data_IF_995975668534
#
_entry.id   IF_995975668534
#
_cell.length_a   1.000
_cell.length_b   1.000
_cell.length_c   1.000
_cell.angle_alpha   90.00
_cell.angle_beta   90.00
_cell.angle_gamma   90.00
#
_symmetry.space_group_name_H-M   'P 1'
#
loop_
_entity.id
_entity.type
_entity.pdbx_description
1 polymer ?
#
# COMPACT_ATOMS: atom_id res chain seq x y z
N UNK A 1 -12.52 -9.01 3.99
CA UNK A 1 -11.88 -7.49 4.84
C UNK A 1 -13.16 -7.05 4.61
N UNK A 2 -13.83 -6.31 5.56
CA UNK A 2 -14.56 -4.73 5.51
C UNK A 2 -13.52 -3.71 4.86
N UNK A 3 -14.67 -2.64 4.27
CA UNK A 3 -13.70 -1.33 3.91
C UNK A 3 -13.31 -0.87 4.61
N UNK A 4 -13.84 -0.61 5.60
CA UNK A 4 -13.02 0.14 6.68
C UNK A 4 -11.75 -0.36 7.32
N UNK A 5 -11.69 -1.72 7.49
CA UNK A 5 -10.76 -2.18 7.66
C UNK A 5 -9.30 -1.45 6.61
N UNK A 6 -10.04 -2.07 5.30
CA UNK A 6 -9.50 -1.50 3.90
C UNK A 6 -8.31 -0.16 3.85
N UNK A 7 -9.63 0.61 4.67
CA UNK A 7 -9.26 2.18 4.35
C UNK A 7 -8.44 2.64 5.60
N UNK A 8 -8.24 2.17 6.55
CA UNK A 8 -7.52 2.18 7.94
C UNK A 8 -6.28 1.31 7.33
N UNK A 9 -5.94 0.20 6.85
CA UNK A 9 -4.88 -0.08 6.25
C UNK A 9 -4.07 0.50 5.08
N UNK A 10 -4.87 1.15 4.23
CA UNK A 10 -4.62 1.94 3.53
C UNK A 10 -3.81 3.24 3.51
N UNK A 11 -4.60 3.99 4.28
CA UNK A 11 -3.78 5.21 5.55
C UNK A 11 -2.47 5.18 6.19
N UNK A 12 -2.62 3.63 7.10
CA UNK A 12 -1.68 3.63 7.62
C UNK A 12 -0.24 3.21 6.78
N UNK A 13 -0.79 2.81 5.34
CA UNK A 13 0.66 2.30 4.38
C UNK A 13 1.84 3.26 3.85
N UNK A 14 2.79 2.93 4.17
CA UNK A 14 4.16 4.06 3.98
C UNK A 14 4.32 3.93 2.56
N UNK A 15 4.82 5.22 2.11
CA UNK A 15 4.86 5.18 0.74
C UNK A 15 6.24 3.65 0.47
N UNK A 16 6.07 2.74 0.06
CA UNK A 16 7.06 2.03 -1.03
C UNK A 16 7.42 2.50 -2.29
N UNK A 17 8.60 2.18 -2.42
CA UNK A 17 9.32 2.76 -3.23
C UNK A 17 9.52 1.42 -4.86
N UNK A 18 9.19 0.13 -4.44
CA UNK A 18 9.17 -1.63 -4.96
C UNK A 18 8.09 -2.35 -3.80
N UNK A 19 7.85 -2.85 -4.83
CA UNK A 19 6.50 -4.17 -4.94
C UNK A 19 7.38 -4.86 -3.65
N UNK A 20 7.88 -5.19 -3.38
CA UNK A 20 8.68 -6.03 -1.90
C UNK A 20 8.99 -5.21 -0.90
N UNK A 21 8.93 -3.88 -0.79
CA UNK A 21 9.12 -2.71 0.44
C UNK A 21 7.16 -2.13 0.02
N UNK A 22 6.10 -2.60 -0.60
CA UNK A 22 4.79 -2.55 -0.28
C UNK A 22 3.72 -4.02 0.11
N UNK A 23 4.53 -5.01 -0.07
CA UNK A 23 4.04 -5.88 0.45
C UNK A 23 4.37 -6.25 2.05
N UNK A 24 5.70 -6.05 2.03
CA UNK A 24 6.43 -5.55 3.57
C UNK A 24 5.25 -4.86 4.37
N UNK A 25 5.02 -3.36 3.97
CA UNK A 25 4.38 -2.43 4.45
C UNK A 25 3.12 -3.30 5.13
N UNK A 26 2.34 -3.84 3.68
CA UNK A 26 0.81 -4.17 4.00
C UNK A 26 1.00 -5.19 5.10
N UNK A 27 2.22 -6.42 5.01
CA UNK A 27 2.05 -7.56 6.19
C UNK A 27 2.42 -6.65 7.58
N UNK A 28 3.29 -5.88 7.99
CA UNK A 28 3.62 -4.98 8.93
C UNK A 28 2.34 -4.39 9.30
N UNK A 29 1.56 -3.37 8.65
CA UNK A 29 0.22 -3.09 9.00
C UNK A 29 -0.75 -4.08 9.46
N UNK A 30 -1.06 -5.16 8.36
CA UNK A 30 -1.78 -6.30 8.77
C UNK A 30 -1.73 -6.70 10.11
N UNK A 31 -0.49 -6.84 10.61
CA UNK A 31 0.35 -7.45 12.34
C UNK A 31 -0.06 -6.21 13.04
N UNK A 32 -0.14 -4.99 12.87
CA UNK A 32 0.12 -3.88 13.78
C UNK A 32 -2.31 -3.80 13.80
N UNK A 33 -2.57 -4.14 13.01
CA UNK A 33 -4.58 -4.10 13.33
C UNK A 33 -4.82 -5.81 14.08
N UNK A 34 -3.54 -6.35 14.21
CA UNK A 34 -3.80 -7.71 14.93
C UNK A 34 -4.52 -8.69 14.03
N UNK A 35 -4.21 -8.35 12.30
CA UNK A 35 -4.63 -9.39 12.04
C UNK A 35 -4.03 -10.59 11.81
N UNK A 36 -4.33 -12.07 11.96
CA UNK A 36 -3.26 -12.98 11.71
C UNK A 36 -2.75 -13.35 10.23
N UNK A 37 -1.73 -13.42 9.79
CA UNK A 37 -1.60 -13.63 7.92
C UNK A 37 -1.98 -14.87 8.10
N UNK A 38 -2.03 -15.79 8.78
CA UNK A 38 -2.80 -17.21 8.74
C UNK A 38 -4.35 -17.28 8.06
N UNK A 39 -4.58 -16.44 8.67
CA UNK A 39 -6.34 -16.31 8.56
C UNK A 39 -6.38 -15.26 7.19
N UNK A 40 -5.53 -14.99 6.81
CA UNK A 40 -5.72 -13.91 5.44
C UNK A 40 -5.14 -15.11 4.22
N UNK A 41 -6.27 -15.59 3.72
CA UNK A 41 -6.51 -16.24 2.19
C UNK A 41 -5.08 -15.60 1.64
N UNK A 42 -4.47 -16.71 0.68
CA UNK A 42 -4.08 -15.84 -0.44
C UNK A 42 -4.54 -15.21 -1.49
N UNK A 43 -5.39 -15.56 -1.71
CA UNK A 43 -6.27 -15.02 -2.96
C UNK A 43 -6.30 -13.23 -1.86
N UNK A 44 -7.07 -13.23 -0.68
CA UNK A 44 -7.30 -11.87 0.23
C UNK A 44 -5.66 -11.19 -0.09
N UNK A 45 -4.58 -11.34 -0.24
CA UNK A 45 -3.14 -11.50 0.15
C UNK A 45 -3.38 -10.40 -1.42
N UNK A 46 -3.64 -11.17 -2.44
CA UNK A 46 -3.29 -11.10 -3.63
C UNK A 46 -4.28 -9.57 -3.74
N UNK A 47 -5.59 -9.82 -3.42
CA UNK A 47 -6.23 -8.58 -3.63
C UNK A 47 -5.84 -7.10 -3.08
N UNK A 48 -5.36 -7.12 -1.71
CA UNK A 48 -4.65 -6.39 -0.96
C UNK A 48 -3.83 -5.63 -1.29
N UNK A 49 -2.17 -5.98 -2.01
CA UNK A 49 -1.64 -6.22 -3.17
C UNK A 49 -2.04 -5.27 -3.95
N UNK A 50 -2.52 -5.65 -5.00
CA UNK A 50 -3.14 -4.94 -6.13
C UNK A 50 -3.73 -4.01 -5.82
N UNK A 51 -4.99 -3.82 -4.66
CA UNK A 51 -5.22 -2.44 -4.40
C UNK A 51 -3.94 -1.54 -3.84
N UNK A 52 -3.12 -2.18 -3.00
CA UNK A 52 -2.12 -1.13 -2.52
C UNK A 52 -1.27 -0.31 -3.44
N UNK A 53 -1.00 -1.33 -4.93
CA UNK A 53 -0.60 -1.03 -5.84
C UNK A 53 -1.10 -0.09 -7.02
N UNK A 54 -2.61 0.16 -6.88
CA UNK A 54 -3.38 0.94 -7.57
C UNK A 54 -3.28 1.85 -6.78
N UNK A 55 -3.47 2.11 -5.35
CA UNK A 55 -3.48 3.50 -4.71
C UNK A 55 -2.32 3.84 -4.49
N UNK A 56 -1.17 3.27 -4.61
CA UNK A 56 0.41 3.73 -4.76
C UNK A 56 0.46 4.76 -6.45
N UNK A 57 0.02 3.88 -7.67
CA UNK A 57 -0.10 4.50 -8.83
C UNK A 57 -0.83 5.78 -8.61
N UNK A 58 -2.08 5.99 -8.16
CA UNK A 58 -3.04 6.85 -8.16
C UNK A 58 -2.25 7.87 -7.49
N UNK A 59 -1.74 7.65 -6.26
CA UNK A 59 -0.56 8.60 -5.39
C UNK A 59 0.32 8.89 -6.26
N UNK A 60 1.22 8.57 -6.90
CA UNK A 60 2.53 9.12 -7.67
C UNK A 60 2.02 9.93 -8.62
N UNK A 61 0.93 9.48 -9.77
CA UNK A 61 -0.13 10.22 -10.84
C UNK A 61 -0.64 11.37 -9.92
N UNK A 62 -0.74 11.65 -8.66
CA UNK A 62 -1.60 13.07 -8.22
C UNK A 62 -0.15 13.86 -7.44
N UNK A 63 0.90 13.56 -7.72
CA UNK A 63 1.99 14.43 -7.41
C UNK A 63 3.22 14.35 -9.01
N UNK A 64 2.59 14.97 -10.35
CA UNK A 64 3.57 15.14 -11.23
C UNK A 64 4.22 16.13 -11.00
N UNK A 65 5.61 15.59 -10.71
CA UNK A 65 7.00 16.44 -10.20
C UNK A 65 7.40 17.89 -9.95
N UNK A 66 7.45 17.72 -8.58
CA UNK A 66 8.58 18.52 -8.22
C UNK A 66 9.68 18.18 -8.94
N UNK A 67 9.75 17.93 -10.50
CA UNK A 67 11.25 18.25 -11.06
C UNK A 67 11.06 19.46 -11.64
N UNK A 68 11.52 20.60 -10.38
CA UNK A 68 12.49 22.07 -10.74
C UNK A 68 13.89 21.57 -10.87
N UNK A 69 13.95 20.81 -11.97
CA UNK A 69 15.47 21.26 -12.45
C UNK A 69 15.79 22.28 -13.40
N UNK A 70 15.50 23.11 -12.71
CA UNK A 70 15.84 24.92 -13.50
C UNK A 70 17.47 24.81 -13.68
N UNK A 71 17.88 24.56 -15.21
CA UNK A 71 18.52 24.78 -16.08
C UNK A 71 18.86 26.19 -15.67
N UNK A 72 20.61 25.92 -15.70
CA UNK A 72 21.38 26.80 -15.87
C UNK A 72 21.67 28.46 -14.95
#
# INVERSE_FOLDING_TARGET
MSEQVMEELWNGLSPATNSMELANAVIDRLQELNIDLQDVSLAEMKNLLAKACTYQAERQMRNPRLSDCLVS
#
